data_IF_289210102139
#
_entry.id   IF_289210102139
#
_cell.length_a   1.000
_cell.length_b   1.000
_cell.length_c   1.000
_cell.angle_alpha   90.00
_cell.angle_beta   90.00
_cell.angle_gamma   90.00
#
_symmetry.space_group_name_H-M   'P 1'
#
loop_
_entity.id
_entity.type
_entity.pdbx_description
1 polymer ?
#
# COMPACT_ATOMS: atom_id res chain seq x y z
N UNK A 1 34.78 -54.39 -9.34
CA UNK A 1 33.77 -53.44 -8.10
C UNK A 1 33.98 -51.99 -8.91
N UNK A 2 32.69 -51.54 -9.13
CA UNK A 2 33.13 -50.19 -9.78
C UNK A 2 32.97 -48.93 -8.46
N UNK A 3 34.34 -47.93 -8.58
CA UNK A 3 33.81 -47.27 -7.85
C UNK A 3 33.51 -45.85 -8.34
N UNK A 4 32.45 -45.38 -7.89
CA UNK A 4 31.26 -44.08 -8.12
C UNK A 4 32.06 -43.39 -7.24
N UNK A 5 32.24 -42.30 -8.00
CA UNK A 5 32.99 -41.08 -7.17
C UNK A 5 32.18 -39.97 -7.44
N UNK A 6 31.21 -39.89 -6.20
CA UNK A 6 29.76 -39.34 -5.61
C UNK A 6 30.69 -37.46 -5.95
N UNK A 7 30.79 -36.65 -7.06
CA UNK A 7 30.81 -35.12 -6.78
C UNK A 7 30.17 -34.46 -6.21
N UNK A 8 30.27 -34.20 -4.77
CA UNK A 8 29.68 -33.25 -4.30
C UNK A 8 30.05 -31.99 -4.74
N UNK A 9 29.05 -30.93 -5.30
CA UNK A 9 28.61 -29.83 -5.85
C UNK A 9 28.55 -28.80 -4.84
N UNK A 10 29.36 -28.67 -4.22
CA UNK A 10 29.21 -27.44 -2.91
C UNK A 10 28.99 -25.93 -3.69
N UNK A 11 27.81 -25.67 -3.72
CA UNK A 11 27.04 -24.55 -4.24
C UNK A 11 27.57 -23.52 -3.65
N UNK A 12 28.60 -22.88 -4.16
CA UNK A 12 29.10 -21.24 -3.25
C UNK A 12 28.13 -20.46 -3.29
N UNK A 13 27.47 -20.22 -2.30
CA UNK A 13 26.83 -18.99 -2.27
C UNK A 13 27.30 -17.41 -2.12
N UNK A 14 27.65 -17.02 -3.43
CA UNK A 14 28.53 -15.91 -3.29
C UNK A 14 27.09 -14.46 -3.04
N UNK A 15 27.62 -14.44 -1.48
CA UNK A 15 26.96 -13.14 -0.94
C UNK A 15 27.02 -12.13 -1.78
N UNK A 16 26.49 -11.23 -2.21
CA UNK A 16 26.94 -10.03 -2.58
C UNK A 16 27.00 -9.21 -1.08
N UNK A 17 28.67 -8.34 -1.58
CA UNK A 17 29.29 -7.70 -0.18
C UNK A 17 27.97 -6.45 -1.03
N UNK A 18 27.44 -6.06 -0.37
CA UNK A 18 26.51 -4.50 -0.84
C UNK A 18 27.85 -3.22 0.25
N UNK A 19 28.09 -2.14 -0.17
CA UNK A 19 28.39 -1.29 0.58
C UNK A 19 27.36 -0.46 0.77
N UNK A 20 27.49 0.00 1.57
CA UNK A 20 26.00 0.91 2.35
C UNK A 20 25.28 0.12 3.20
N UNK A 21 23.80 0.60 3.02
CA UNK A 21 22.31 -0.44 3.45
C UNK A 21 21.70 -0.58 2.44
N UNK A 22 20.79 -1.66 1.91
CA UNK A 22 19.74 -2.27 1.12
C UNK A 22 18.30 -2.08 2.33
N UNK A 23 17.18 -1.69 1.10
CA UNK A 23 16.03 -1.10 1.45
C UNK A 23 14.91 -2.24 0.64
N UNK A 24 14.17 -3.23 1.37
CA UNK A 24 13.10 -4.13 0.85
C UNK A 24 11.58 -4.17 1.23
N UNK A 25 10.73 -4.12 0.62
CA UNK A 25 9.23 -4.11 0.94
C UNK A 25 8.32 -5.58 0.96
N UNK A 26 7.54 -5.89 1.88
CA UNK A 26 6.78 -7.06 1.74
C UNK A 26 5.64 -6.77 0.24
N UNK A 27 5.65 -5.75 0.30
CA UNK A 27 4.63 -5.31 -0.80
C UNK A 27 4.82 -3.81 -1.81
N UNK A 28 4.75 -3.99 -3.02
CA UNK A 28 4.78 -2.72 -3.74
C UNK A 28 3.61 -2.39 -3.97
N UNK A 29 2.24 -3.05 -4.17
CA UNK A 29 1.20 -2.78 -4.84
C UNK A 29 0.35 -3.14 -4.20
N UNK A 30 -0.10 -2.10 -2.47
CA UNK A 30 -1.01 -2.77 -1.55
C UNK A 30 -2.62 -2.27 -2.03
N UNK A 31 -3.88 -3.21 -2.27
CA UNK A 31 -4.63 -2.82 -1.92
C UNK A 31 -5.97 -2.28 -1.01
N UNK A 32 -6.53 -1.34 -1.24
CA UNK A 32 -7.12 -0.56 0.12
C UNK A 32 -8.48 -0.09 -0.18
N UNK A 33 -9.31 -0.43 0.53
CA UNK A 33 -10.70 0.43 0.58
C UNK A 33 -10.30 1.81 1.55
N UNK A 34 -11.24 2.61 0.94
CA UNK A 34 -11.50 4.09 1.21
C UNK A 34 -11.95 3.32 3.17
N UNK A 35 -11.32 4.66 3.94
CA UNK A 35 -11.13 4.64 5.66
C UNK A 35 -10.84 2.87 6.10
N UNK A 36 -10.38 1.97 5.42
CA UNK A 36 -9.67 1.59 6.23
C UNK A 36 -8.25 0.83 5.80
N UNK A 37 -7.30 0.26 7.15
CA UNK A 37 -5.60 0.85 7.10
C UNK A 37 -5.10 -0.71 6.51
N UNK A 38 -4.26 -0.58 4.83
CA UNK A 38 -3.50 -1.53 5.15
C UNK A 38 -1.83 -1.81 5.93
N UNK A 39 -1.33 -2.46 6.17
CA UNK A 39 0.22 -2.56 6.55
C UNK A 39 0.78 -3.03 5.63
N UNK A 40 2.16 -2.14 5.47
CA UNK A 40 3.01 -2.68 4.63
C UNK A 40 4.56 -2.55 5.32
N UNK A 41 5.41 -3.57 5.38
CA UNK A 41 6.68 -3.48 6.29
C UNK A 41 7.86 -3.58 4.88
N UNK A 42 8.57 -2.21 5.54
CA UNK A 42 9.81 -2.12 4.88
C UNK A 42 10.73 -2.34 5.37
N UNK A 43 11.85 -3.58 5.59
CA UNK A 43 13.12 -3.68 6.10
C UNK A 43 14.43 -2.43 5.44
N UNK A 44 14.78 -2.37 6.84
CA UNK A 44 16.06 -1.91 5.96
C UNK A 44 17.30 -2.73 6.98
N UNK A 45 18.09 -2.76 5.79
CA UNK A 45 19.48 -3.83 6.27
C UNK A 45 21.08 -2.56 6.77
N UNK A 46 21.42 -2.94 7.55
CA UNK A 46 22.98 -1.68 7.66
C UNK A 46 23.98 -2.44 6.62
N UNK A 47 24.62 -2.96 5.93
CA UNK A 47 26.04 -3.56 5.06
C UNK A 47 27.37 -2.67 6.02
N UNK A 48 27.03 -1.83 6.13
CA UNK A 48 28.26 -1.14 6.42
C UNK A 48 29.01 -1.55 7.89
N UNK A 49 30.43 -1.68 8.25
CA UNK A 49 31.24 -1.91 9.35
C UNK A 49 31.13 -0.86 10.30
N UNK A 50 30.52 -0.10 10.82
CA UNK A 50 29.76 1.14 11.62
C UNK A 50 28.26 0.93 11.65
N UNK A 51 27.98 1.75 13.07
CA UNK A 51 26.65 2.07 13.46
C UNK A 51 26.09 3.42 12.54
N UNK A 52 24.88 2.83 11.92
CA UNK A 52 24.98 4.22 11.30
C UNK A 52 23.13 5.07 11.21
N UNK A 53 22.75 5.83 11.37
CA UNK A 53 21.53 6.79 11.98
C UNK A 53 21.24 6.42 9.95
N UNK A 54 19.70 6.60 10.08
CA UNK A 54 18.78 6.72 9.18
C UNK A 54 17.70 7.73 9.37
N UNK A 55 17.29 8.44 8.17
CA UNK A 55 16.24 9.26 8.19
C UNK A 55 15.37 8.84 6.86
N UNK A 56 14.00 8.64 7.53
CA UNK A 56 13.10 8.62 6.50
C UNK A 56 11.97 9.55 5.76
N UNK A 57 11.59 9.21 5.13
CA UNK A 57 10.85 10.30 4.42
C UNK A 57 9.23 9.38 3.47
N UNK A 58 8.69 10.25 3.44
CA UNK A 58 7.48 9.85 2.27
C UNK A 58 7.25 10.96 1.64
N UNK A 59 6.94 10.60 0.07
CA UNK A 59 6.49 11.76 -0.93
C UNK A 59 5.28 11.19 -2.16
N UNK A 60 4.89 12.15 -2.52
CA UNK A 60 3.57 11.61 -3.36
C UNK A 60 2.21 11.80 -3.14
N UNK A 61 0.87 11.23 -3.51
CA UNK A 61 0.02 11.59 -3.76
C UNK A 61 -0.43 10.46 -2.53
N UNK A 62 -0.36 9.12 -1.99
CA UNK A 62 -0.78 8.80 -0.94
C UNK A 62 -0.45 9.16 -0.03
N UNK A 63 1.46 9.96 -0.30
CA UNK A 63 1.89 10.24 1.13
C UNK A 63 1.32 10.53 2.29
N UNK A 64 0.11 11.23 1.52
CA UNK A 64 -0.87 12.42 2.58
C UNK A 64 -1.74 11.53 3.46
N UNK A 65 -2.07 10.41 3.41
CA UNK A 65 -2.56 9.24 4.21
C UNK A 65 -1.87 8.17 4.47
N UNK A 66 -0.90 8.52 4.26
CA UNK A 66 0.12 7.18 5.14
C UNK A 66 1.18 7.54 6.42
N UNK A 67 0.53 6.57 7.71
CA UNK A 67 1.41 7.26 8.46
C UNK A 67 2.74 6.17 8.49
N UNK A 68 3.73 6.43 9.24
CA UNK A 68 4.97 6.04 9.01
C UNK A 68 5.61 5.91 10.27
N UNK A 69 5.96 4.54 11.06
CA UNK A 69 6.55 4.21 12.06
C UNK A 69 7.77 3.15 12.42
N UNK A 70 8.76 3.27 12.83
CA UNK A 70 9.42 4.54 13.18
C UNK A 70 9.70 5.48 12.10
N UNK A 71 9.95 7.00 12.52
CA UNK A 71 10.65 8.31 11.67
C UNK A 71 11.57 8.24 11.13
N UNK A 72 12.56 7.49 12.17
CA UNK A 72 14.02 7.04 11.86
C UNK A 72 14.85 6.24 12.72
N UNK A 73 15.61 5.70 12.71
CA UNK A 73 16.23 4.68 13.65
C UNK A 73 17.85 4.89 13.51
N UNK A 74 18.15 4.06 14.46
CA UNK A 74 19.85 3.96 14.34
C UNK A 74 20.03 2.24 13.78
N UNK A 75 21.50 1.83 13.49
CA UNK A 75 21.16 0.38 13.04
C UNK A 75 22.99 0.18 13.47
N UNK A 76 23.39 -1.09 13.94
CA UNK A 76 24.46 -1.36 14.47
C UNK A 76 24.77 -2.22 12.71
N UNK A 77 26.15 -2.89 12.98
CA UNK A 77 26.64 -3.47 11.68
C UNK A 77 26.15 -4.74 11.60
N UNK A 78 25.37 -5.30 10.26
CA UNK A 78 24.05 -5.94 10.03
C UNK A 78 23.20 -6.16 10.45
N UNK A 79 22.95 -4.95 11.47
CA UNK A 79 21.71 -5.16 11.71
C UNK A 79 20.41 -4.51 10.84
N UNK A 80 19.38 -5.24 11.54
CA UNK A 80 17.74 -5.12 10.67
C UNK A 80 16.70 -4.92 11.21
N UNK A 81 15.97 -3.83 11.10
CA UNK A 81 14.71 -3.32 11.22
C UNK A 81 13.78 -3.12 10.30
N UNK A 82 12.61 -3.03 10.44
CA UNK A 82 11.27 -3.22 10.11
C UNK A 82 10.51 -1.40 10.36
N UNK A 83 10.15 -1.01 9.39
CA UNK A 83 9.54 0.38 9.16
C UNK A 83 8.17 -0.02 8.71
N UNK A 84 7.03 0.19 9.30
CA UNK A 84 5.57 0.08 8.93
C UNK A 84 5.15 1.28 8.61
N UNK A 85 4.71 1.21 7.46
CA UNK A 85 3.84 2.14 6.70
C UNK A 85 1.89 1.56 6.54
N UNK A 86 1.47 2.37 7.51
CA UNK A 86 0.02 2.18 7.53
C UNK A 86 -0.68 2.96 7.15
N UNK A 87 -1.33 2.70 5.51
CA UNK A 87 -2.08 3.42 4.43
C UNK A 87 -3.39 3.25 4.83
N UNK A 88 -4.12 4.49 4.93
CA UNK A 88 -5.15 4.55 4.98
C UNK A 88 -6.10 5.82 4.34
N UNK A 89 -6.58 5.72 3.00
CA UNK A 89 -7.30 6.73 2.64
C UNK A 89 -8.21 7.32 3.02
N UNK A 90 -8.41 8.75 2.96
CA UNK A 90 -9.81 9.28 3.05
C UNK A 90 -11.40 8.29 2.88
N UNK A 91 -12.05 9.00 3.38
CA UNK A 91 -13.59 8.72 3.02
C UNK A 91 -13.86 9.27 1.86
N UNK A 92 -13.10 10.16 1.18
CA UNK A 92 -13.19 10.49 -0.18
C UNK A 92 -12.00 10.04 -1.32
N UNK A 93 -11.46 9.21 -0.95
CA UNK A 93 -10.87 8.79 -2.09
C UNK A 93 -11.27 8.25 -2.88
N UNK A 94 -10.92 8.82 -4.08
CA UNK A 94 -11.78 7.84 -5.13
C UNK A 94 -10.62 6.74 -5.73
N UNK A 95 -12.08 5.65 -6.39
CA UNK A 95 -11.29 4.66 -6.86
C UNK A 95 -10.33 4.62 -7.47
N UNK A 96 -8.93 4.40 -7.48
CA UNK A 96 -7.70 3.90 -8.56
C UNK A 96 -6.28 4.09 -7.94
N UNK A 97 -5.01 4.18 -9.08
CA UNK A 97 -4.27 4.26 -8.64
C UNK A 97 -3.45 5.09 -8.10
N UNK A 98 -2.73 5.03 -6.77
CA UNK A 98 -2.13 5.93 -5.62
C UNK A 98 -0.87 5.77 -5.79
N UNK A 99 0.28 6.95 -6.01
CA UNK A 99 1.84 6.67 -6.02
C UNK A 99 2.62 7.00 -4.62
N UNK A 100 2.79 6.62 -3.70
CA UNK A 100 4.00 7.58 -2.79
C UNK A 100 5.60 6.51 -2.90
N UNK A 101 6.87 7.59 -2.57
CA UNK A 101 8.08 6.73 -2.66
C UNK A 101 8.27 7.20 -0.80
N UNK A 102 8.76 5.83 -0.33
CA UNK A 102 9.54 6.27 0.77
C UNK A 102 10.50 6.32 0.37
N UNK A 103 11.90 6.79 1.26
CA UNK A 103 12.78 7.39 1.14
C UNK A 103 13.92 6.83 2.36
N UNK A 104 15.04 6.13 2.13
CA UNK A 104 15.84 6.25 3.41
C UNK A 104 17.47 6.65 2.82
N UNK A 105 17.99 7.91 4.00
CA UNK A 105 19.17 8.15 3.98
C UNK A 105 19.81 8.10 4.80
N UNK A 106 21.06 7.69 4.88
CA UNK A 106 21.99 7.43 5.58
C UNK A 106 23.78 8.50 5.22
N UNK A 107 24.07 8.83 5.89
CA UNK A 107 25.70 8.85 5.53
C UNK A 107 26.09 9.64 3.96
N UNK A 108 24.87 10.14 3.52
CA UNK A 108 24.70 11.29 2.22
C UNK A 108 24.49 10.08 1.14
N UNK A 109 24.22 8.76 1.34
CA UNK A 109 23.71 7.99 0.47
C UNK A 109 22.50 7.70 0.55
N UNK A 110 21.32 7.86 -0.44
CA UNK A 110 19.76 7.82 -0.51
C UNK A 110 19.06 6.59 -1.37
N UNK A 111 18.36 5.78 -0.61
CA UNK A 111 18.22 4.14 -1.27
C UNK A 111 16.65 4.70 -1.31
N UNK A 112 15.53 4.41 -2.41
CA UNK A 112 14.35 4.81 -2.31
C UNK A 112 13.44 3.64 -2.95
N UNK A 113 12.02 3.45 -2.49
CA UNK A 113 10.91 2.29 -3.31
C UNK A 113 9.67 2.79 -3.54
N UNK A 114 9.45 2.81 -4.88
CA UNK A 114 8.03 3.62 -5.25
C UNK A 114 7.28 2.49 -4.79
N UNK A 115 5.53 3.16 -4.54
CA UNK A 115 4.63 1.96 -4.08
C UNK A 115 3.56 2.93 -5.04
N UNK A 116 2.62 1.61 -5.65
CA UNK A 116 1.42 1.91 -6.05
C UNK A 116 0.33 1.30 -5.57
N UNK A 117 0.04 2.52 -4.49
CA UNK A 117 -1.24 1.58 -3.54
C UNK A 117 -2.78 1.61 -4.56
N UNK A 118 -3.21 0.55 -4.52
CA UNK A 118 -4.89 0.20 -5.87
C UNK A 118 -6.00 0.45 -4.63
N UNK A 119 -6.43 2.15 -4.44
CA UNK A 119 -7.85 2.11 -3.54
C UNK A 119 -8.79 1.45 -4.78
N UNK A 120 -9.66 0.43 -3.84
CA UNK A 120 -10.83 -0.38 -4.56
C UNK A 120 -11.92 0.63 -4.12
N UNK A 121 -12.85 0.79 -5.05
CA UNK A 121 -14.39 0.99 -5.38
C UNK A 121 -14.95 -0.37 -4.20
N UNK A 122 -14.92 0.16 -2.93
CA UNK A 122 -15.66 -0.65 -1.70
C UNK A 122 -16.98 -0.59 -1.40
N UNK A 123 -17.27 0.93 -1.94
CA UNK A 123 -18.66 1.62 -1.02
C UNK A 123 -19.58 2.09 -2.51
N UNK A 124 -19.98 1.11 -2.91
CA UNK A 124 -20.69 1.81 -4.37
C UNK A 124 -22.31 1.61 -4.04
N UNK A 125 -22.74 2.41 -4.67
CA UNK A 125 -24.23 3.18 -4.47
C UNK A 125 -24.92 3.38 -5.78
N UNK A 126 -25.49 3.01 -6.09
CA UNK A 126 -26.59 3.09 -7.56
C UNK A 126 -27.79 3.60 -6.96
N UNK A 127 -28.28 4.59 -7.98
CA UNK A 127 -29.91 4.60 -7.80
C UNK A 127 -30.42 4.75 -9.47
N UNK A 128 -31.61 3.80 -9.25
CA UNK A 128 -32.20 4.15 -10.31
C UNK A 128 -33.44 4.29 -11.04
N UNK A 129 -34.01 4.83 -11.59
CA UNK A 129 -35.51 4.86 -11.59
C UNK A 129 -36.40 3.89 -12.18
N UNK A 130 -37.43 3.26 -11.53
CA UNK A 130 -38.01 2.28 -12.20
C UNK A 130 -38.88 2.84 -13.71
N UNK A 131 -39.58 4.20 -14.18
CA UNK A 131 -39.77 5.35 -14.60
C UNK A 131 -39.15 6.61 -14.96
N UNK A 132 -38.49 6.92 -16.42
CA UNK A 132 -37.88 8.13 -16.33
C UNK A 132 -38.84 9.32 -16.78
N UNK A 133 -39.96 8.79 -17.04
CA UNK A 133 -41.10 9.82 -17.38
C UNK A 133 -42.81 9.49 -17.32
N UNK A 134 -43.18 10.07 -16.60
CA UNK A 134 -44.22 9.91 -16.13
C UNK A 134 -46.01 10.91 -16.96
N UNK A 135 -46.55 10.69 -18.02
CA UNK A 135 -47.61 11.60 -18.07
C UNK A 135 -48.75 11.91 -17.00
N UNK A 136 -49.32 12.85 -16.83
CA UNK A 136 -49.76 13.35 -15.36
C UNK A 136 -50.90 14.14 -16.01
N UNK A 137 -52.28 14.34 -15.54
CA UNK A 137 -53.14 15.09 -16.08
C UNK A 137 -52.87 16.38 -15.15
N UNK A 138 -53.82 17.51 -15.73
CA UNK A 138 -53.87 18.63 -14.58
C UNK A 138 -54.41 18.58 -13.17
N UNK A 139 -53.80 18.95 -12.40
CA UNK A 139 -54.25 18.74 -11.01
C UNK A 139 -54.05 17.49 -10.10
N UNK A 140 -53.35 16.34 -10.88
CA UNK A 140 -53.01 15.18 -9.96
C UNK A 140 -51.42 15.26 -10.14
N UNK A 141 -51.05 14.30 -8.84
CA UNK A 141 -49.41 13.74 -8.70
C UNK A 141 -49.18 12.75 -9.39
N UNK A 142 -47.83 12.58 -9.98
CA UNK A 142 -47.35 11.80 -10.68
C UNK A 142 -46.12 11.10 -9.55
N UNK A 143 -46.35 10.05 -9.16
CA UNK A 143 -45.35 9.19 -8.27
C UNK A 143 -43.78 8.47 -9.53
N UNK A 144 -42.58 8.79 -8.79
CA UNK A 144 -41.60 8.20 -9.64
C UNK A 144 -40.90 7.34 -8.19
N UNK A 145 -40.86 5.80 -8.46
CA UNK A 145 -40.51 4.72 -8.21
C UNK A 145 -38.74 4.63 -8.35
N UNK A 146 -38.09 5.32 -7.46
CA UNK A 146 -36.51 5.04 -6.93
C UNK A 146 -36.01 3.81 -6.26
N UNK A 147 -34.99 2.83 -6.79
CA UNK A 147 -34.43 1.90 -6.29
C UNK A 147 -32.89 2.08 -5.92
N UNK A 148 -33.03 1.92 -4.70
CA UNK A 148 -31.52 2.35 -4.28
C UNK A 148 -31.09 1.06 -4.16
N UNK A 149 -29.25 0.66 -4.65
CA UNK A 149 -28.72 -0.28 -4.37
C UNK A 149 -27.12 0.19 -3.73
N UNK A 150 -27.35 -1.03 -2.91
CA UNK A 150 -26.00 -1.14 -2.38
C UNK A 150 -25.29 -2.12 -3.39
N UNK A 151 -24.11 -1.50 -4.59
CA UNK A 151 -23.19 -2.31 -4.85
C UNK A 151 -21.32 -2.04 -4.41
N UNK A 152 -21.54 -1.60 -3.13
CA UNK A 152 -20.62 -1.82 -2.08
C UNK A 152 -20.20 -3.67 -1.62
N UNK A 153 -18.89 -3.32 -0.76
CA UNK A 153 -18.68 -4.91 -0.25
C UNK A 153 -19.39 -5.00 0.97
N UNK A 154 -19.54 -3.88 1.02
CA UNK A 154 -20.32 -4.29 2.86
C UNK A 154 -21.58 -4.01 3.15
N UNK A 155 -22.41 -4.36 3.98
CA UNK A 155 -23.85 -3.48 4.37
C UNK A 155 -23.57 -2.62 4.54
N UNK A 156 -24.11 -1.36 4.04
CA UNK A 156 -24.48 0.26 4.45
C UNK A 156 -25.72 0.62 4.86
N UNK A 157 -26.08 1.57 5.69
CA UNK A 157 -26.76 2.22 6.28
C UNK A 157 -27.15 3.25 5.26
N UNK A 158 -28.59 3.67 4.69
CA UNK A 158 -28.12 4.95 4.04
C UNK A 158 -29.59 5.81 4.39
N UNK A 159 -29.55 7.16 5.23
CA UNK A 159 -30.41 8.08 5.50
C UNK A 159 -31.00 8.74 3.92
N UNK A 160 -31.99 8.85 4.42
CA UNK A 160 -32.78 8.82 2.75
C UNK A 160 -33.95 10.37 3.09
#
# INVERSE_FOLDING_TARGET
MKRSLILLSMLLVISPVYAGFTISADSLSPSVCPTTTELVTVEIINHDNSYKTYTLGLSGNAAQWTAMAPSGMNLAPNERANIYLYITPSMYAQPGNYNFKFTASSSGRIENINFNVNVQDCNGLSISAQNDQRAVCSGTTGDFSLILTNDGRWTETYDI
#
